data_IF_913135438617
#
_entry.id   IF_913135438617
#
_cell.length_a   1.000
_cell.length_b   1.000
_cell.length_c   1.000
_cell.angle_alpha   90.00
_cell.angle_beta   90.00
_cell.angle_gamma   90.00
#
_symmetry.space_group_name_H-M   'P 1'
#
loop_
_entity.id
_entity.type
_entity.pdbx_description
1 polymer ?
#
# COMPACT_ATOMS: atom_id res chain seq x y z
N UNK A 1 -7.73 0.65 -55.36
CA UNK A 1 -6.71 -0.05 -54.76
C UNK A 1 -7.15 0.57 -53.21
N UNK A 2 -7.73 -0.86 -52.14
CA UNK A 2 -7.72 -0.07 -51.13
C UNK A 2 -6.59 -0.42 -49.92
N UNK A 3 -6.75 0.42 -49.29
CA UNK A 3 -5.33 -0.10 -48.43
C UNK A 3 -5.66 -0.82 -47.04
N UNK A 4 -4.85 -1.80 -46.92
CA UNK A 4 -5.41 -3.39 -46.09
C UNK A 4 -5.78 -2.40 -44.70
N UNK A 5 -6.83 -2.81 -43.87
CA UNK A 5 -6.90 -2.16 -42.50
C UNK A 5 -5.84 -2.45 -41.72
N UNK A 6 -5.58 -1.78 -40.64
CA UNK A 6 -4.41 -1.97 -40.23
C UNK A 6 -4.75 -2.86 -39.14
N UNK A 7 -3.67 -4.18 -39.24
CA UNK A 7 -3.84 -5.38 -38.22
C UNK A 7 -3.67 -4.71 -37.24
N UNK A 8 -5.08 -5.33 -36.24
CA UNK A 8 -5.21 -5.36 -34.78
C UNK A 8 -4.23 -5.68 -33.88
N UNK A 9 -3.60 -4.85 -32.99
CA UNK A 9 -2.14 -5.06 -32.49
C UNK A 9 -2.21 -6.15 -31.62
N UNK A 10 -1.45 -7.19 -31.98
CA UNK A 10 -0.93 -8.78 -31.23
C UNK A 10 -1.70 -8.59 -29.37
N UNK A 11 -2.46 -9.47 -29.54
CA UNK A 11 -2.88 -9.61 -28.09
C UNK A 11 -2.07 -10.11 -27.35
N UNK A 12 -1.63 -9.38 -25.74
CA UNK A 12 -0.67 -9.73 -24.94
C UNK A 12 -1.10 -11.04 -24.85
N UNK A 13 -0.33 -11.77 -23.90
CA UNK A 13 -0.61 -13.06 -23.38
C UNK A 13 -1.07 -13.14 -22.19
N UNK A 14 -1.82 -14.62 -21.75
CA UNK A 14 -2.62 -14.50 -20.37
C UNK A 14 -1.87 -14.42 -19.35
N UNK A 15 -0.85 -14.74 -18.91
CA UNK A 15 0.16 -14.49 -17.91
C UNK A 15 0.78 -12.68 -17.54
N UNK A 16 0.99 -12.18 -18.50
CA UNK A 16 1.47 -10.98 -18.74
C UNK A 16 0.08 -10.04 -18.41
N UNK A 17 -1.16 -10.18 -19.31
CA UNK A 17 -1.78 -9.31 -18.47
C UNK A 17 -2.91 -9.19 -17.51
N UNK A 18 -2.21 -10.98 -16.52
CA UNK A 18 -2.76 -11.29 -14.98
C UNK A 18 -1.94 -10.20 -14.54
N UNK A 19 -0.68 -10.07 -14.97
CA UNK A 19 0.43 -9.23 -14.16
C UNK A 19 0.07 -8.00 -14.02
N UNK A 20 -0.31 -7.61 -15.31
CA UNK A 20 -0.76 -6.39 -15.30
C UNK A 20 -2.10 -5.70 -14.70
N UNK A 21 -2.64 -6.63 -14.43
CA UNK A 21 -4.37 -6.10 -13.57
C UNK A 21 -4.09 -6.21 -12.70
N UNK A 22 -2.99 -7.16 -11.98
CA UNK A 22 -2.81 -7.23 -10.59
C UNK A 22 -1.92 -6.23 -10.16
N UNK A 23 -1.02 -5.54 -10.91
CA UNK A 23 0.24 -4.33 -10.91
C UNK A 23 -1.40 -3.33 -10.87
N UNK A 24 -2.38 -3.15 -11.52
CA UNK A 24 -3.51 -2.11 -11.71
C UNK A 24 -4.00 -1.95 -10.05
N UNK A 25 -4.33 -3.10 -9.39
CA UNK A 25 -5.41 -3.12 -8.50
C UNK A 25 -4.49 -3.20 -7.45
N UNK A 26 -3.18 -3.23 -6.92
CA UNK A 26 -2.68 -2.97 -5.96
C UNK A 26 -1.59 -1.68 -5.93
N UNK A 27 -1.22 -1.12 -7.29
CA UNK A 27 -1.01 0.21 -7.03
C UNK A 27 -1.92 1.02 -6.92
N UNK A 28 -3.48 0.91 -7.06
CA UNK A 28 -4.19 1.48 -7.37
C UNK A 28 -5.11 1.43 -5.37
N UNK A 29 -5.05 0.62 -5.23
CA UNK A 29 -5.19 0.32 -3.77
C UNK A 29 -4.55 0.88 -3.03
N UNK A 30 -3.21 0.61 -2.64
CA UNK A 30 -2.03 1.13 -2.42
C UNK A 30 -1.88 3.10 -2.10
N UNK A 31 -1.58 3.12 -3.73
CA UNK A 31 -1.50 4.66 -3.75
C UNK A 31 -3.04 5.53 -3.41
N UNK A 32 -3.76 4.97 -3.54
CA UNK A 32 -4.90 5.93 -2.40
C UNK A 32 -4.69 5.70 -1.21
N UNK A 33 -4.51 4.33 -0.23
CA UNK A 33 -4.42 4.35 0.74
C UNK A 33 -3.33 5.35 1.36
N UNK A 34 -1.53 5.59 0.79
CA UNK A 34 -1.23 6.26 0.71
C UNK A 34 -1.21 8.23 1.16
N UNK A 35 -2.26 8.18 -0.41
CA UNK A 35 -2.90 9.78 -0.38
C UNK A 35 -4.00 10.11 0.60
N UNK A 36 -4.80 9.04 1.17
CA UNK A 36 -5.59 8.97 2.75
C UNK A 36 -4.72 9.21 3.47
N UNK A 37 -3.82 8.46 3.87
CA UNK A 37 -2.90 8.47 5.28
C UNK A 37 -2.04 9.78 5.16
N UNK A 38 -1.79 10.07 3.84
CA UNK A 38 -1.13 11.98 3.56
C UNK A 38 -2.02 13.00 4.30
N UNK A 39 -3.29 12.60 3.66
CA UNK A 39 -4.22 13.72 4.03
C UNK A 39 -4.24 13.96 5.23
N UNK A 40 -4.68 12.45 5.91
CA UNK A 40 -4.83 12.55 7.83
C UNK A 40 -3.48 13.15 8.35
N UNK A 41 -2.02 12.89 8.05
CA UNK A 41 -0.57 13.36 8.48
C UNK A 41 -0.56 15.01 8.37
N UNK A 42 -1.12 15.50 7.03
CA UNK A 42 -1.62 16.60 7.00
C UNK A 42 -2.33 17.48 7.84
N UNK A 43 -3.55 16.98 8.01
CA UNK A 43 -4.37 16.88 8.97
C UNK A 43 -4.49 16.79 10.82
N UNK A 44 -3.39 16.04 11.22
CA UNK A 44 -3.25 15.56 12.09
C UNK A 44 -3.50 16.51 13.38
N UNK A 45 -3.33 17.59 13.39
CA UNK A 45 -4.08 18.22 14.59
C UNK A 45 -5.54 18.32 14.76
N UNK A 46 -6.39 18.78 13.55
CA UNK A 46 -7.32 18.49 13.10
C UNK A 46 -8.28 16.81 13.62
N UNK A 47 -7.92 16.30 13.23
CA UNK A 47 -8.49 14.93 13.87
C UNK A 47 -7.74 15.02 15.29
N UNK A 48 -6.84 15.01 15.59
CA UNK A 48 -6.63 14.66 17.15
C UNK A 48 -7.93 15.51 17.93
N UNK A 49 -7.78 17.29 17.89
CA UNK A 49 -9.01 17.79 17.90
C UNK A 49 -10.63 17.39 17.92
N UNK A 50 -10.62 16.83 17.01
CA UNK A 50 -12.14 16.36 16.77
C UNK A 50 -12.24 14.97 17.47
N UNK A 51 -10.86 14.08 17.76
CA UNK A 51 -11.51 13.17 18.39
C UNK A 51 -11.23 12.93 19.65
N UNK A 52 -10.44 14.03 20.45
CA UNK A 52 -10.88 14.84 21.94
C UNK A 52 -12.19 15.65 22.05
N UNK A 53 -12.63 16.13 20.91
CA UNK A 53 -14.05 17.09 21.19
C UNK A 53 -15.28 16.77 21.28
N UNK A 54 -14.91 14.90 20.50
CA UNK A 54 -16.24 14.07 20.03
C UNK A 54 -17.09 13.43 21.56
N UNK A 55 -18.14 13.88 21.39
CA UNK A 55 -19.09 13.34 22.90
C UNK A 55 -19.20 11.81 22.92
N UNK A 56 -18.59 11.28 22.18
CA UNK A 56 -18.34 9.70 22.01
C UNK A 56 -16.91 9.05 23.11
N UNK A 57 -16.20 10.26 23.65
CA UNK A 57 -15.37 9.88 24.59
C UNK A 57 -15.99 9.49 26.16
N UNK A 58 -17.14 9.74 26.07
CA UNK A 58 -17.72 8.67 27.10
C UNK A 58 -17.56 6.69 27.34
N UNK A 59 -17.65 6.91 28.30
CA UNK A 59 -16.69 5.63 28.70
C UNK A 59 -17.12 4.25 28.16
N UNK A 60 -17.75 4.17 27.02
CA UNK A 60 -17.98 2.88 26.09
C UNK A 60 -16.71 2.80 24.99
N UNK A 61 -16.31 4.09 24.47
CA UNK A 61 -15.30 3.87 23.13
C UNK A 61 -13.96 4.54 24.06
N UNK A 62 -13.93 4.57 25.64
CA UNK A 62 -12.60 4.87 25.81
C UNK A 62 -11.41 4.22 25.65
N UNK A 63 -11.90 2.77 25.67
CA UNK A 63 -10.19 2.39 25.13
C UNK A 63 -10.02 2.68 23.60
N UNK A 64 -10.65 2.81 22.58
CA UNK A 64 -10.62 3.20 21.21
C UNK A 64 -9.86 4.52 21.25
N UNK A 65 -10.54 5.67 22.29
CA UNK A 65 -10.69 6.98 22.00
C UNK A 65 -8.84 6.99 22.47
N UNK A 66 -8.25 6.68 23.51
CA UNK A 66 -6.79 6.33 23.88
C UNK A 66 -5.72 5.61 23.20
N UNK A 67 -6.40 4.45 22.19
CA UNK A 67 -5.75 3.70 20.92
C UNK A 67 -5.37 4.87 20.26
N UNK A 68 -6.30 5.67 19.54
CA UNK A 68 -6.62 6.50 18.80
C UNK A 68 -5.16 7.91 19.24
N UNK A 69 -5.47 7.91 20.28
CA UNK A 69 -4.51 9.39 20.97
C UNK A 69 -3.05 8.79 21.14
N UNK A 70 -2.53 7.59 21.21
CA UNK A 70 -1.30 6.63 21.09
C UNK A 70 -0.80 6.91 19.73
N UNK A 71 -1.90 6.76 18.70
CA UNK A 71 -1.63 6.57 17.55
C UNK A 71 -1.07 7.88 16.84
N UNK A 72 -1.85 8.89 17.49
CA UNK A 72 -1.50 9.89 16.93
C UNK A 72 -0.55 10.51 17.72
N UNK A 73 0.08 10.36 18.66
CA UNK A 73 1.33 10.57 19.38
C UNK A 73 2.19 10.14 19.17
N UNK A 74 2.62 8.57 18.25
CA UNK A 74 3.12 8.41 17.68
C UNK A 74 3.45 9.08 16.36
N UNK A 75 2.52 9.46 15.62
CA UNK A 75 2.06 9.80 14.21
C UNK A 75 3.16 11.28 14.45
N UNK A 76 2.96 11.94 15.61
CA UNK A 76 3.27 13.29 15.79
C UNK A 76 4.94 13.57 15.47
N UNK A 77 5.67 12.48 16.07
CA UNK A 77 7.24 12.49 15.71
C UNK A 77 7.83 12.02 14.49
N UNK A 78 6.65 11.20 13.58
CA UNK A 78 7.51 11.11 12.36
C UNK A 78 6.87 11.55 11.34
N UNK A 79 5.71 12.41 11.69
CA UNK A 79 5.02 13.25 10.15
C UNK A 79 5.68 13.45 9.23
N UNK A 80 6.49 14.48 9.22
CA UNK A 80 7.61 14.77 8.20
C UNK A 80 7.87 13.94 7.59
N UNK A 81 9.22 12.90 8.03
CA UNK A 81 9.67 11.59 6.96
C UNK A 81 8.60 10.84 6.61
N UNK A 82 7.53 10.40 7.31
CA UNK A 82 6.58 9.60 6.46
C UNK A 82 5.76 10.24 5.63
N UNK A 83 5.47 11.46 6.05
CA UNK A 83 4.59 12.09 4.65
C UNK A 83 5.65 12.08 3.77
N UNK A 84 6.30 12.08 3.47
CA UNK A 84 7.32 12.48 2.24
C UNK A 84 7.65 10.53 1.60
N UNK A 85 7.21 9.80 2.32
CA UNK A 85 7.17 8.50 2.18
C UNK A 85 5.81 8.41 1.19
N UNK A 86 5.23 8.83 1.92
CA UNK A 86 3.89 8.06 1.68
C UNK A 86 3.21 9.09 0.14
N UNK A 87 3.74 10.07 0.01
CA UNK A 87 4.02 11.00 -0.77
C UNK A 87 4.49 10.29 -2.63
N UNK A 88 6.48 9.82 -1.86
CA UNK A 88 6.88 8.76 -3.09
C UNK A 88 5.97 7.69 -3.27
N UNK A 89 5.81 6.86 -2.07
CA UNK A 89 5.15 5.63 -2.64
C UNK A 89 3.71 5.86 -3.21
N UNK A 90 2.97 7.15 -3.26
CA UNK A 90 1.73 7.25 -3.80
C UNK A 90 2.19 7.60 -5.05
N UNK A 91 2.95 8.52 -5.88
CA UNK A 91 3.90 8.67 -7.12
C UNK A 91 4.55 7.70 -7.83
N UNK A 92 5.18 6.63 -7.05
CA UNK A 92 5.53 5.31 -7.65
C UNK A 92 3.94 4.47 -7.74
N UNK A 93 3.22 4.43 -7.02
CA UNK A 93 1.97 3.64 -7.41
C UNK A 93 1.52 4.09 -8.75
N UNK A 94 1.29 5.71 -8.77
CA UNK A 94 0.89 5.87 -9.86
C UNK A 94 1.33 5.77 -11.08
N UNK A 95 3.29 5.61 -11.15
CA UNK A 95 3.40 5.05 -12.10
C UNK A 95 3.05 3.46 -12.49
N UNK A 96 3.31 2.74 -11.86
CA UNK A 96 2.98 1.16 -11.82
C UNK A 96 1.77 1.42 -12.37
N UNK A 97 0.56 1.89 -11.71
CA UNK A 97 -0.85 2.24 -12.52
C UNK A 97 -1.07 2.59 -13.84
N UNK A 98 -0.12 3.62 -14.15
CA UNK A 98 -0.19 3.98 -15.78
C UNK A 98 0.55 3.28 -16.66
N UNK A 99 1.53 2.58 -16.04
CA UNK A 99 2.48 1.23 -16.97
C UNK A 99 1.36 0.46 -17.22
N UNK A 100 1.09 -0.24 -15.69
CA UNK A 100 0.19 -1.36 -16.16
C UNK A 100 -1.10 -1.38 -16.97
N UNK A 101 -1.60 -0.17 -17.13
CA UNK A 101 -2.75 0.49 -17.90
C UNK A 101 -2.34 0.70 -19.44
N UNK A 102 -1.60 1.74 -19.66
CA UNK A 102 -0.28 1.00 -20.39
C UNK A 102 -0.24 -0.30 -21.59
N UNK A 103 0.47 -0.66 -20.91
CA UNK A 103 0.51 -2.12 -21.23
C UNK A 103 -0.92 -2.92 -21.42
N UNK A 104 -2.15 -2.74 -20.80
CA UNK A 104 -3.07 -3.36 -21.49
C UNK A 104 -3.61 -2.54 -22.21
N UNK A 105 -3.33 -1.49 -22.68
CA UNK A 105 -4.14 -0.40 -23.40
C UNK A 105 -2.81 0.53 -24.10
N UNK A 106 -1.98 0.33 -25.00
CA UNK A 106 -0.76 0.92 -25.14
C UNK A 106 -1.03 2.32 -25.96
N UNK A 107 -2.46 2.27 -27.02
CA UNK A 107 -2.48 3.56 -27.67
C UNK A 107 -1.53 4.20 -28.16
N UNK A 108 -0.77 3.02 -28.77
CA UNK A 108 0.17 3.36 -29.66
C UNK A 108 1.95 3.56 -29.14
N UNK A 109 2.32 3.13 -27.93
CA UNK A 109 3.00 3.60 -26.76
C UNK A 109 4.01 2.15 -27.18
N UNK A 110 5.02 1.66 -26.89
CA UNK A 110 6.02 0.72 -26.80
C UNK A 110 5.78 -0.06 -26.03
N UNK A 111 5.56 -1.43 -25.25
CA UNK A 111 5.29 -1.82 -24.59
C UNK A 111 6.38 -2.48 -23.71
N UNK A 112 7.43 -2.34 -24.49
CA UNK A 112 9.08 -2.41 -23.65
C UNK A 112 9.26 -1.49 -23.11
N UNK A 113 9.21 -0.16 -22.50
CA UNK A 113 8.69 0.99 -21.81
C UNK A 113 8.18 0.58 -20.89
N UNK A 114 6.80 0.33 -21.30
CA UNK A 114 5.78 0.31 -20.37
C UNK A 114 6.24 -1.18 -18.93
N UNK A 115 6.87 -1.98 -19.61
CA UNK A 115 7.80 -3.06 -18.55
C UNK A 115 8.55 -2.63 -18.01
N UNK A 116 9.81 -2.30 -18.78
CA UNK A 116 10.93 -1.48 -17.42
C UNK A 116 10.39 -0.87 -16.31
N UNK A 117 8.98 0.23 -17.15
CA UNK A 117 8.62 0.97 -15.78
C UNK A 117 7.85 -0.03 -14.76
N UNK A 118 7.06 -0.72 -14.94
CA UNK A 118 6.62 -1.92 -14.34
C UNK A 118 7.99 -2.50 -13.34
N UNK A 119 8.50 -2.68 -14.13
CA UNK A 119 9.65 -3.50 -13.01
C UNK A 119 10.03 -2.73 -12.09
N UNK A 120 10.68 -2.17 -12.68
CA UNK A 120 11.43 -0.99 -11.46
C UNK A 120 10.41 -0.08 -10.45
N UNK A 121 9.15 0.51 -11.38
CA UNK A 121 8.21 0.78 -10.59
C UNK A 121 7.81 0.01 -8.93
N UNK A 122 7.09 -1.35 -9.69
CA UNK A 122 6.87 -2.09 -8.86
C UNK A 122 8.53 -2.80 -7.78
N UNK A 123 9.62 -2.26 -8.18
CA UNK A 123 10.54 -2.93 -7.45
C UNK A 123 10.70 -1.47 -6.06
N UNK A 124 10.50 -0.84 -6.24
CA UNK A 124 10.68 1.21 -5.84
C UNK A 124 9.02 0.60 -4.62
N UNK A 125 8.25 0.40 -5.05
CA UNK A 125 6.91 0.32 -4.59
C UNK A 125 7.38 -0.39 -3.08
N UNK A 126 7.79 -1.75 -3.89
CA UNK A 126 8.45 -2.67 -2.61
C UNK A 126 9.19 -1.85 -1.38
N UNK A 127 10.03 -1.61 -1.78
CA UNK A 127 10.71 -1.13 -0.72
C UNK A 127 10.45 0.12 0.34
N UNK A 128 9.84 0.94 -0.95
CA UNK A 128 8.85 2.28 -0.11
C UNK A 128 8.10 1.68 1.03
N UNK A 129 7.42 0.65 0.54
CA UNK A 129 6.16 0.17 1.43
C UNK A 129 6.84 -0.97 2.71
N UNK A 130 7.48 -1.24 2.53
CA UNK A 130 8.87 -2.02 3.19
C UNK A 130 9.57 -1.07 4.49
N UNK A 131 9.82 0.27 4.17
CA UNK A 131 10.05 0.92 4.78
C UNK A 131 9.28 2.10 5.69
N UNK A 132 8.08 2.31 4.83
CA UNK A 132 6.85 2.66 5.40
C UNK A 132 6.51 1.61 6.78
N UNK A 133 5.94 -0.24 6.18
CA UNK A 133 5.98 -0.59 7.29
C UNK A 133 6.54 -0.84 8.60
N UNK A 134 8.37 -0.53 8.14
CA UNK A 134 9.24 -0.36 9.08
C UNK A 134 8.68 0.81 10.86
N UNK A 135 8.33 1.49 9.65
CA UNK A 135 8.23 2.94 10.62
C UNK A 135 6.80 3.10 11.16
N UNK A 136 5.76 2.55 10.59
CA UNK A 136 4.46 2.06 11.37
C UNK A 136 4.68 1.42 12.63
N UNK A 137 5.37 0.24 12.53
CA UNK A 137 5.55 -0.57 13.12
C UNK A 137 5.60 0.26 15.00
N UNK A 138 6.27 1.61 14.79
CA UNK A 138 6.25 2.46 16.11
C UNK A 138 5.10 2.73 16.38
N UNK A 139 3.70 2.95 15.74
CA UNK A 139 2.61 3.02 15.98
C UNK A 139 2.05 2.13 16.30
N UNK A 140 2.50 0.70 15.94
CA UNK A 140 1.68 -0.23 16.41
C UNK A 140 2.60 -0.77 17.89
N UNK A 141 3.43 -0.37 17.85
CA UNK A 141 4.01 -0.56 19.15
C UNK A 141 3.51 0.52 20.54
N UNK A 142 3.53 1.37 20.05
CA UNK A 142 2.61 2.87 21.13
C UNK A 142 0.98 2.08 21.22
N UNK A 143 0.57 1.72 19.89
CA UNK A 143 -0.91 1.24 20.16
C UNK A 143 -1.22 -0.14 21.06
N UNK A 144 0.10 -1.08 21.21
CA UNK A 144 -0.14 -2.22 21.53
C UNK A 144 0.16 -1.68 23.22
N UNK A 145 1.27 -0.74 23.62
CA UNK A 145 1.42 -0.17 25.01
C UNK A 145 -0.07 0.24 25.69
N UNK A 146 -0.49 0.96 24.72
CA UNK A 146 -2.01 1.53 25.15
C UNK A 146 -2.94 0.52 25.20
N UNK A 147 -3.07 -0.59 24.82
CA UNK A 147 -3.74 -1.56 24.65
C UNK A 147 -3.40 -2.36 25.98
N UNK A 148 -2.57 -2.62 26.23
CA UNK A 148 -2.17 -3.04 28.02
C UNK A 148 -2.75 -2.39 28.74
N UNK A 149 -2.46 -0.83 28.62
CA UNK A 149 -2.87 0.19 29.65
C UNK A 149 -4.25 0.57 30.24
N UNK A 150 -5.05 0.25 29.06
CA UNK A 150 -6.54 1.02 28.25
C UNK A 150 -7.26 0.63 29.63
N UNK A 151 -8.48 1.84 29.68
CA UNK A 151 -9.52 1.52 30.44
C UNK A 151 -10.37 0.48 29.89
N UNK A 152 -10.56 -0.26 30.02
CA UNK A 152 -11.63 -1.65 29.11
C UNK A 152 -13.07 -1.72 30.28
N UNK A 153 -14.12 -1.86 29.50
CA UNK A 153 -15.70 -1.65 30.19
C UNK A 153 -15.47 -3.13 31.31
N UNK A 154 -15.94 -2.28 32.25
CA UNK A 154 -16.01 -3.22 33.67
C UNK A 154 -17.09 -4.40 33.33
N UNK A 155 -17.66 -4.73 32.06
CA UNK A 155 -18.37 -5.52 31.78
C UNK A 155 -17.84 -6.72 30.80
N UNK A 156 -16.13 -6.70 30.73
CA UNK A 156 -15.82 -7.71 30.07
C UNK A 156 -15.04 -8.45 31.12
N UNK A 157 -15.21 -9.72 31.02
CA UNK A 157 -14.58 -10.93 31.68
C UNK A 157 -13.28 -10.84 31.78
N UNK A 158 -12.94 -10.67 33.03
CA UNK A 158 -11.13 -10.70 33.44
C UNK A 158 -10.21 -12.21 32.84
N UNK A 159 -10.79 -12.79 32.75
CA UNK A 159 -9.77 -14.03 31.73
C UNK A 159 -10.05 -13.31 29.99
N UNK A 160 -10.99 -12.85 29.79
CA UNK A 160 -10.79 -12.35 28.57
C UNK A 160 -9.70 -10.72 28.29
N UNK A 161 -9.96 -9.99 29.68
CA UNK A 161 -9.28 -8.84 29.40
C UNK A 161 -7.50 -9.49 29.87
N UNK A 162 -7.65 -10.29 30.41
CA UNK A 162 -5.85 -10.88 30.44
C UNK A 162 -5.36 -11.64 29.50
N UNK A 163 -6.31 -11.71 28.38
CA UNK A 163 -6.08 -12.45 26.80
C UNK A 163 -5.72 -11.66 26.45
N UNK A 164 -6.04 -10.56 25.95
CA UNK A 164 -5.94 -9.55 25.25
C UNK A 164 -4.92 -8.55 25.51
N UNK A 165 -4.72 -8.37 26.72
CA UNK A 165 -3.40 -7.40 27.52
C UNK A 165 -2.25 -8.42 26.58
N UNK A 166 -2.38 -9.75 27.47
CA UNK A 166 -1.05 -10.69 26.42
C UNK A 166 -0.74 -10.99 25.48
N UNK A 167 -1.71 -11.11 24.49
CA UNK A 167 -1.57 -11.26 23.34
C UNK A 167 -1.89 -10.24 22.35
N UNK A 168 -2.65 -9.74 22.72
CA UNK A 168 -3.42 -8.47 21.81
C UNK A 168 -1.64 -7.28 21.06
N UNK A 169 -1.34 -6.95 21.86
CA UNK A 169 -0.26 -6.36 21.37
C UNK A 169 1.07 -7.19 20.23
N UNK A 170 0.57 -8.76 20.60
CA UNK A 170 1.62 -9.70 19.49
C UNK A 170 0.83 -9.63 18.54
N UNK A 171 -0.72 -9.50 18.48
CA UNK A 171 -1.27 -10.43 17.19
C UNK A 171 -1.39 -8.64 16.39
N UNK A 172 -1.41 -7.76 17.40
CA UNK A 172 -1.54 -6.26 16.28
C UNK A 172 0.07 -6.27 15.32
N UNK A 173 1.14 -6.38 16.56
CA UNK A 173 2.65 -6.58 15.62
C UNK A 173 2.61 -7.75 14.70
N UNK A 174 2.09 -8.89 14.85
CA UNK A 174 2.18 -9.95 13.84
C UNK A 174 1.60 -9.70 12.39
N UNK A 175 0.15 -9.12 12.85
CA UNK A 175 -0.78 -8.84 11.68
C UNK A 175 -0.21 -7.78 10.75
N UNK A 176 0.16 -6.74 11.63
CA UNK A 176 0.88 -5.46 10.64
C UNK A 176 2.07 -6.13 9.21
N UNK A 177 2.90 -6.75 10.21
CA UNK A 177 4.00 -7.38 9.69
C UNK A 177 3.76 -8.33 8.59
N UNK A 178 2.99 -8.91 8.62
CA UNK A 178 2.44 -10.38 7.62
C UNK A 178 1.78 -9.39 6.54
N UNK A 179 0.84 -8.10 6.96
CA UNK A 179 0.14 -7.28 5.95
C UNK A 179 1.26 -6.67 4.78
N UNK A 180 2.66 -6.19 5.60
CA UNK A 180 3.18 -5.38 5.39
C UNK A 180 4.46 -6.24 4.00
N UNK A 181 4.56 -7.02 4.81
CA UNK A 181 5.29 -8.57 3.50
C UNK A 181 4.46 -8.83 2.87
N UNK A 182 3.02 -9.32 2.87
CA UNK A 182 2.25 -9.54 1.79
C UNK A 182 2.06 -8.18 0.68
N UNK A 183 1.81 -6.91 1.00
CA UNK A 183 1.91 -5.80 0.06
C UNK A 183 3.25 -5.87 -0.81
N UNK A 184 4.37 -5.38 0.07
CA UNK A 184 5.80 -5.15 -0.40
C UNK A 184 6.15 -6.78 -1.27
N UNK A 185 5.75 -7.94 -0.88
CA UNK A 185 6.04 -9.32 -1.38
C UNK A 185 5.25 -9.33 -2.33
N UNK A 186 4.54 -9.20 -2.78
CA UNK A 186 3.60 -8.89 -4.31
C UNK A 186 3.76 -8.08 -5.33
N UNK A 187 4.26 -6.52 -4.92
CA UNK A 187 4.97 -5.68 -5.76
C UNK A 187 6.30 -6.46 -5.81
N UNK A 188 7.19 -6.58 -5.10
CA UNK A 188 8.21 -7.03 -5.74
C UNK A 188 8.36 -8.82 -6.34
N UNK A 189 7.29 -9.78 -6.40
CA UNK A 189 6.77 -10.38 -7.18
C UNK A 189 6.93 -9.67 -8.37
N UNK A 190 5.81 -8.78 -8.23
CA UNK A 190 5.48 -8.23 -9.78
C UNK A 190 6.70 -7.49 -10.52
N UNK A 191 7.63 -6.90 -9.80
CA UNK A 191 8.23 -6.34 -10.29
C UNK A 191 9.55 -7.34 -11.03
N UNK A 192 9.89 -8.71 -10.02
CA UNK A 192 11.13 -9.58 -10.92
C UNK A 192 10.18 -10.09 -11.95
N UNK A 193 9.19 -10.25 -11.88
CA UNK A 193 8.02 -10.67 -13.34
C UNK A 193 8.49 -10.15 -14.29
N UNK A 194 8.00 -8.96 -14.00
CA UNK A 194 7.97 -8.29 -15.52
C UNK A 194 9.58 -7.78 -16.05
N UNK A 195 10.61 -7.87 -15.31
CA UNK A 195 12.22 -8.08 -15.16
C UNK A 195 12.20 -9.31 -15.85
N UNK A 196 11.91 -10.55 -15.74
CA UNK A 196 12.36 -11.72 -16.19
C UNK A 196 12.69 -11.81 -18.05
N UNK A 197 13.47 -12.57 -18.47
CA UNK A 197 13.71 -12.89 -19.66
C UNK A 197 13.24 -12.73 -20.58
N UNK A 198 11.97 -14.12 -20.08
CA UNK A 198 10.65 -14.48 -20.78
C UNK A 198 9.82 -13.32 -21.29
N UNK A 199 9.53 -12.38 -19.91
CA UNK A 199 8.50 -11.09 -20.66
C UNK A 199 9.30 -10.43 -21.58
N UNK A 200 10.31 -9.96 -21.40
CA UNK A 200 10.83 -9.17 -22.18
C UNK A 200 11.02 -9.65 -23.76
N UNK A 201 11.59 -11.03 -23.31
CA UNK A 201 11.54 -11.38 -24.95
C UNK A 201 9.91 -11.41 -26.06
N UNK A 202 8.67 -11.61 -25.07
CA UNK A 202 7.85 -12.05 -25.06
C UNK A 202 7.12 -10.06 -25.54
N UNK A 203 7.10 -9.56 -25.11
CA UNK A 203 7.01 -7.66 -25.21
C UNK A 203 7.86 -7.29 -25.94
N UNK A 204 9.01 -7.59 -26.68
CA UNK A 204 9.87 -7.46 -27.86
C UNK A 204 9.31 -7.52 -28.90
N UNK A 205 9.09 -9.04 -29.03
CA UNK A 205 8.33 -9.38 -29.93
C UNK A 205 7.29 -9.05 -30.83
N UNK A 206 6.03 -8.57 -29.49
CA UNK A 206 4.80 -8.07 -29.77
C UNK A 206 5.02 -6.56 -30.41
N UNK A 207 6.29 -5.78 -29.80
CA UNK A 207 6.06 -3.59 -30.67
C UNK A 207 6.37 -4.23 -31.68
N UNK A 208 7.48 -4.98 -32.25
CA UNK A 208 7.67 -5.43 -33.49
C UNK A 208 8.81 -4.88 -34.28
N UNK A 209 9.80 -5.27 -35.48
CA UNK A 209 10.95 -3.87 -35.32
C UNK A 209 10.27 -2.86 -35.72
N UNK A 210 11.32 -2.03 -34.85
CA UNK A 210 11.33 -0.57 -35.06
C UNK A 210 12.03 0.22 -36.02
N UNK A 211 11.10 0.23 -37.21
CA UNK A 211 11.88 1.00 -38.13
C UNK A 211 12.32 2.34 -37.88
#
# INVERSE_FOLDING_TARGET
>A
MSEPAPSSPPKLPRDIRIAAVLGLIFSGLIGMSSVVELSRLAQLSEYKEAVLSSPTANTEHALNTQLLLAQFSAEESMREPRSFLLGALAVTCAFVFVGASRMLRPGGMPREGMRVLLSWGSLLAAVLRTIDGAQFQVVVDHMGAALVKGPFPNQWDPEQLEAIKQYGPAVLTWFYRALTAAVAGSFAVLGQYFRSERVRQTVVALDGPTE
#
